data_IF_312580299172
#
_entry.id   IF_312580299172
#
_cell.length_a   1.000
_cell.length_b   1.000
_cell.length_c   1.000
_cell.angle_alpha   90.00
_cell.angle_beta   90.00
_cell.angle_gamma   90.00
#
_symmetry.space_group_name_H-M   'P 1'
#
loop_
_entity.id
_entity.type
_entity.pdbx_description
1 polymer ?
#
# COMPACT_ATOMS: atom_id res chain seq x y z
N UNK A 1 10.10 21.51 24.11
CA UNK A 1 10.11 21.79 25.12
C UNK A 1 9.49 23.67 25.47
N UNK A 2 10.17 24.46 25.07
CA UNK A 2 10.15 25.96 24.89
C UNK A 2 8.66 26.39 24.97
N UNK A 3 8.22 25.39 23.78
CA UNK A 3 6.48 25.91 23.91
C UNK A 3 5.47 25.07 24.85
N UNK A 4 5.88 24.36 25.30
CA UNK A 4 4.89 23.58 26.86
C UNK A 4 5.16 24.25 28.06
N UNK A 5 6.54 24.94 28.28
CA UNK A 5 6.71 26.10 29.19
C UNK A 5 6.05 27.40 29.02
N UNK A 6 6.04 27.82 27.64
CA UNK A 6 5.60 29.28 27.59
C UNK A 6 4.06 29.39 27.81
N UNK A 7 3.47 27.62 27.72
CA UNK A 7 1.69 27.46 27.99
C UNK A 7 1.65 27.15 28.90
N UNK A 8 2.36 26.61 29.90
CA UNK A 8 2.27 26.94 31.45
C UNK A 8 2.07 28.30 32.42
N UNK A 9 3.00 28.97 31.75
CA UNK A 9 3.39 30.13 32.02
C UNK A 9 2.04 31.25 31.85
N UNK A 10 1.80 31.00 30.40
CA UNK A 10 0.59 32.22 29.68
C UNK A 10 -0.84 31.62 30.90
N UNK A 11 -1.17 29.79 31.01
CA UNK A 11 -2.22 29.36 31.62
C UNK A 11 -2.45 30.13 32.76
N UNK A 12 -1.60 29.91 33.28
CA UNK A 12 -1.36 29.97 35.44
C UNK A 12 -1.44 31.59 35.21
N UNK A 13 -0.86 32.43 34.84
CA UNK A 13 -1.23 33.76 35.01
C UNK A 13 -2.96 34.21 34.55
N UNK A 14 -3.28 33.91 33.33
CA UNK A 14 -4.66 33.66 32.85
C UNK A 14 -5.43 32.93 34.10
N UNK A 15 -5.12 31.65 34.68
CA UNK A 15 -5.84 31.01 36.27
C UNK A 15 -5.94 32.12 37.28
N UNK A 16 -5.22 32.89 37.28
CA UNK A 16 -4.52 33.31 38.85
C UNK A 16 -5.70 35.20 38.36
N UNK A 17 -5.65 35.64 37.41
CA UNK A 17 -6.22 36.88 36.89
C UNK A 17 -7.99 36.52 37.26
N UNK A 18 -8.36 35.44 36.66
CA UNK A 18 -9.37 34.81 37.01
C UNK A 18 -9.89 34.30 38.57
N UNK A 19 -9.19 34.11 39.47
CA UNK A 19 -9.31 33.80 40.65
C UNK A 19 -8.95 35.52 41.36
N UNK A 20 -8.78 36.22 41.32
CA UNK A 20 -7.99 36.99 42.13
C UNK A 20 -8.77 38.81 41.64
N UNK A 21 -9.72 38.45 40.12
CA UNK A 21 -10.05 39.79 39.66
C UNK A 21 -11.71 39.53 40.36
N UNK A 22 -11.67 40.59 41.66
CA UNK A 22 -12.86 41.04 42.56
C UNK A 22 -14.22 41.50 41.59
N UNK A 23 -14.24 41.89 40.66
CA UNK A 23 -15.33 41.91 39.28
C UNK A 23 -15.53 40.69 38.48
N UNK A 24 -16.88 40.50 38.82
CA UNK A 24 -17.71 38.96 38.14
C UNK A 24 -17.46 39.36 37.03
N UNK A 25 -17.84 40.32 35.86
CA UNK A 25 -17.52 40.20 34.56
C UNK A 25 -16.50 39.95 34.00
N UNK A 26 -15.02 40.27 34.93
CA UNK A 26 -13.99 40.45 34.28
C UNK A 26 -13.21 38.82 34.74
N UNK A 27 -13.55 38.02 35.66
CA UNK A 27 -13.63 36.68 35.80
C UNK A 27 -14.06 35.75 35.39
N UNK A 28 -15.10 35.91 34.31
CA UNK A 28 -15.91 35.12 33.64
C UNK A 28 -14.85 35.69 32.06
N UNK A 29 -14.86 36.92 32.03
CA UNK A 29 -13.89 36.98 30.42
C UNK A 29 -12.48 36.00 30.94
N UNK A 30 -11.92 35.79 31.72
CA UNK A 30 -10.86 35.81 31.47
C UNK A 30 -10.68 33.69 31.90
N UNK A 31 -12.18 33.25 32.58
CA UNK A 31 -12.27 32.00 32.38
C UNK A 31 -12.70 31.34 30.68
N UNK A 32 -13.29 32.45 30.09
CA UNK A 32 -13.89 31.99 28.51
C UNK A 32 -12.58 32.11 27.55
N UNK A 33 -11.73 32.87 28.09
CA UNK A 33 -10.35 33.13 27.16
C UNK A 33 -9.77 32.19 27.64
N UNK A 34 -9.59 31.62 28.90
CA UNK A 34 -8.96 30.25 29.48
C UNK A 34 -9.04 29.28 28.29
N UNK A 35 -10.86 28.84 28.50
CA UNK A 35 -11.17 27.93 27.78
C UNK A 35 -10.79 28.03 26.19
N UNK A 36 -10.86 29.21 25.59
CA UNK A 36 -10.92 29.09 24.50
C UNK A 36 -9.12 28.51 24.18
N UNK A 37 -8.18 29.23 24.78
CA UNK A 37 -6.72 29.45 24.57
C UNK A 37 -6.40 27.74 24.91
N UNK A 38 -6.92 27.19 26.20
CA UNK A 38 -6.27 25.81 26.28
C UNK A 38 -6.93 24.63 25.03
N UNK A 39 -8.62 25.22 24.74
CA UNK A 39 -9.26 24.11 23.39
C UNK A 39 -8.00 24.92 22.21
N UNK A 40 -7.88 25.37 21.78
CA UNK A 40 -6.69 25.87 21.00
C UNK A 40 -5.69 24.88 21.05
N UNK A 41 -4.92 25.23 22.04
CA UNK A 41 -4.13 24.55 22.58
C UNK A 41 -3.43 23.08 22.40
N UNK A 42 -4.81 21.80 22.79
CA UNK A 42 -5.13 21.12 22.88
C UNK A 42 -5.76 20.44 21.60
N UNK A 43 -6.46 21.13 21.12
CA UNK A 43 -6.99 20.31 19.42
C UNK A 43 -6.07 20.80 18.70
N UNK A 44 -6.11 22.02 18.61
CA UNK A 44 -4.53 22.92 17.54
C UNK A 44 -3.37 22.18 17.08
N UNK A 45 -2.69 21.74 18.52
CA UNK A 45 -1.21 21.11 18.73
C UNK A 45 -1.51 19.44 18.25
N UNK A 46 -2.66 18.82 18.36
CA UNK A 46 -3.11 17.34 18.68
C UNK A 46 -3.54 16.88 17.47
N UNK A 47 -3.56 17.25 16.69
CA UNK A 47 -4.32 16.26 15.45
C UNK A 47 -2.57 16.49 14.20
N UNK A 48 -1.86 16.87 14.85
CA UNK A 48 -0.63 16.24 14.55
C UNK A 48 -0.24 14.81 15.29
N UNK A 49 -1.51 13.42 14.89
CA UNK A 49 -1.06 12.41 15.03
C UNK A 49 0.16 11.94 14.12
N UNK A 50 1.52 11.48 14.95
CA UNK A 50 2.18 11.17 14.14
C UNK A 50 2.10 9.97 14.34
N UNK A 51 1.24 9.02 13.05
CA UNK A 51 1.34 7.96 13.36
C UNK A 51 2.59 7.78 12.55
N UNK A 52 3.00 6.62 13.04
CA UNK A 52 4.85 6.05 12.42
C UNK A 52 4.28 5.75 11.04
N UNK A 53 3.77 6.29 10.06
CA UNK A 53 3.86 5.91 9.26
C UNK A 53 5.50 5.01 8.67
N UNK A 54 5.59 3.60 8.84
CA UNK A 54 7.01 3.62 8.34
C UNK A 54 7.31 4.41 7.00
N UNK A 55 8.43 5.07 7.31
CA UNK A 55 9.27 5.00 6.46
C UNK A 55 9.86 4.41 5.58
N UNK A 56 9.08 3.29 4.95
CA UNK A 56 9.42 2.42 3.87
C UNK A 56 9.65 3.51 2.91
N UNK A 57 10.34 4.15 2.76
CA UNK A 57 11.04 4.82 1.58
C UNK A 57 12.19 4.08 1.30
N UNK A 58 11.59 2.78 0.72
CA UNK A 58 12.56 1.97 0.35
C UNK A 58 12.57 2.87 -0.98
N UNK A 59 13.94 3.06 -1.29
CA UNK A 59 13.94 3.69 -3.07
C UNK A 59 13.54 2.87 -3.98
N UNK A 60 12.81 2.61 -4.13
CA UNK A 60 11.94 1.70 -5.13
C UNK A 60 12.63 2.28 -6.20
N UNK A 61 13.45 2.04 -6.74
CA UNK A 61 14.17 2.48 -8.22
C UNK A 61 13.06 1.51 -8.97
N UNK A 62 11.74 2.46 -9.90
CA UNK A 62 10.88 1.77 -10.56
C UNK A 62 11.84 1.35 -11.40
N UNK A 63 12.07 -0.38 -11.22
CA UNK A 63 11.88 -1.49 -12.19
C UNK A 63 11.09 -0.97 -13.39
N UNK A 64 11.28 -1.28 -14.83
CA UNK A 64 10.63 -1.17 -15.67
C UNK A 64 9.55 -2.29 -15.06
N UNK A 65 8.86 -1.97 -16.41
CA UNK A 65 7.73 -4.04 -16.34
C UNK A 65 8.33 -4.99 -16.87
N UNK A 66 9.65 -4.04 -17.61
CA UNK A 66 10.35 -5.36 -18.59
C UNK A 66 11.35 -5.65 -17.82
N UNK A 67 12.08 -4.78 -16.96
CA UNK A 67 12.87 -5.48 -15.32
C UNK A 67 12.21 -5.83 -14.53
N UNK A 68 11.03 -5.70 -14.24
CA UNK A 68 10.69 -6.98 -13.13
C UNK A 68 10.07 -8.46 -13.26
N UNK A 69 9.76 -8.18 -15.41
CA UNK A 69 9.36 -9.72 -15.61
C UNK A 69 10.97 -10.14 -16.08
N UNK A 70 12.25 -9.61 -16.25
CA UNK A 70 13.05 -10.52 -16.29
C UNK A 70 13.72 -10.49 -14.97
N UNK A 71 13.38 -10.04 -14.05
CA UNK A 71 13.62 -10.42 -12.40
C UNK A 71 12.85 -11.54 -12.56
N UNK A 72 11.46 -11.52 -12.66
CA UNK A 72 10.58 -13.02 -12.12
C UNK A 72 10.98 -13.90 -12.80
N UNK A 73 11.30 -13.97 -14.66
CA UNK A 73 12.10 -15.13 -14.94
C UNK A 73 12.83 -15.49 -14.48
N UNK A 74 14.08 -14.68 -14.01
CA UNK A 74 15.60 -15.10 -13.39
C UNK A 74 15.17 -15.99 -12.11
N UNK A 75 14.00 -15.41 -11.18
CA UNK A 75 13.50 -15.98 -9.91
C UNK A 75 12.84 -17.35 -10.12
N UNK A 76 11.74 -17.51 -11.51
CA UNK A 76 11.47 -18.89 -11.43
C UNK A 76 12.47 -19.85 -12.03
N UNK A 77 13.83 -19.44 -12.39
CA UNK A 77 14.55 -20.27 -12.71
C UNK A 77 14.65 -21.46 -11.41
N UNK A 78 14.88 -20.95 -9.95
CA UNK A 78 15.28 -21.46 -8.93
C UNK A 78 14.17 -21.58 -8.17
N UNK A 79 13.07 -20.97 -8.34
CA UNK A 79 12.09 -21.10 -6.98
C UNK A 79 10.61 -21.21 -7.21
N UNK A 80 9.95 -22.04 -6.80
CA UNK A 80 8.99 -22.73 -7.23
C UNK A 80 7.60 -21.54 -6.84
N UNK A 81 7.52 -20.41 -6.45
CA UNK A 81 6.77 -19.55 -6.20
C UNK A 81 7.01 -18.57 -7.33
N UNK A 82 8.01 -18.18 -7.64
CA UNK A 82 8.28 -17.45 -9.01
C UNK A 82 7.57 -17.93 -10.61
N UNK A 83 7.88 -19.65 -10.60
CA UNK A 83 7.39 -20.33 -11.17
C UNK A 83 6.17 -20.29 -11.12
N UNK A 84 5.25 -20.31 -10.02
CA UNK A 84 3.48 -20.47 -9.82
C UNK A 84 3.30 -18.63 -10.21
N UNK A 85 3.84 -17.93 -9.99
CA UNK A 85 3.85 -16.63 -10.64
C UNK A 85 3.72 -16.12 -11.40
N UNK A 86 4.47 -17.02 -12.37
CA UNK A 86 4.96 -16.92 -14.09
C UNK A 86 3.32 -18.03 -14.78
N UNK A 87 3.05 -18.50 -14.23
CA UNK A 87 1.78 -19.69 -14.45
C UNK A 87 0.63 -18.56 -14.69
N UNK A 88 0.29 -18.18 -12.70
CA UNK A 88 -0.86 -17.27 -12.90
C UNK A 88 -0.73 -16.31 -13.89
N UNK A 89 0.47 -15.69 -14.40
CA UNK A 89 0.22 -14.72 -15.56
C UNK A 89 -0.08 -14.82 -17.10
N UNK A 90 0.22 -16.04 -17.16
CA UNK A 90 -0.62 -17.34 -18.27
C UNK A 90 -1.96 -17.11 -18.62
N UNK A 91 -2.30 -17.71 -17.00
CA UNK A 91 -3.89 -17.98 -17.17
C UNK A 91 -4.68 -16.59 -17.30
N UNK A 92 -3.47 -15.19 -16.33
CA UNK A 92 -4.02 -13.90 -17.00
C UNK A 92 -4.55 -13.66 -18.04
N UNK A 93 -3.32 -13.78 -18.91
CA UNK A 93 -3.47 -13.91 -20.47
C UNK A 93 -4.66 -14.16 -21.54
N UNK A 94 -5.35 -15.23 -20.80
CA UNK A 94 -6.36 -16.46 -21.04
C UNK A 94 -7.61 -15.70 -21.35
N UNK A 95 -7.51 -15.40 -19.65
CA UNK A 95 -8.98 -15.15 -19.18
C UNK A 95 -8.94 -13.63 -19.26
N UNK A 96 -8.20 -12.60 -20.07
CA UNK A 96 -8.74 -11.35 -20.39
C UNK A 96 -8.78 -11.58 -21.72
N UNK A 97 -8.25 -12.04 -22.46
CA UNK A 97 -9.00 -12.76 -24.06
C UNK A 97 -10.26 -12.95 -24.10
N UNK A 98 -10.55 -13.87 -22.93
CA UNK A 98 -12.01 -14.65 -23.18
C UNK A 98 -13.45 -13.79 -22.65
N UNK A 99 -14.67 -14.38 -23.12
CA UNK A 99 -16.03 -13.28 -23.09
C UNK A 99 -15.98 -13.31 -21.29
N UNK A 100 -15.98 -14.47 -20.61
CA UNK A 100 -15.93 -15.03 -19.50
C UNK A 100 -14.73 -14.88 -18.44
N UNK A 101 -13.91 -14.30 -18.31
CA UNK A 101 -12.90 -13.87 -17.24
C UNK A 101 -13.22 -14.96 -16.16
N UNK A 102 -13.92 -14.87 -15.19
CA UNK A 102 -14.38 -15.56 -14.17
C UNK A 102 -14.25 -16.86 -14.42
N UNK A 103 -15.02 -17.47 -15.38
CA UNK A 103 -14.81 -19.03 -15.98
C UNK A 103 -13.67 -19.34 -16.66
N UNK A 104 -13.31 -18.69 -17.09
CA UNK A 104 -11.64 -18.99 -17.66
C UNK A 104 -10.70 -19.13 -16.61
N UNK A 105 -10.53 -18.19 -15.82
CA UNK A 105 -9.99 -18.47 -14.78
C UNK A 105 -9.97 -19.16 -13.81
N UNK A 106 -11.01 -19.87 -13.37
CA UNK A 106 -11.35 -21.03 -12.79
C UNK A 106 -11.27 -22.13 -13.49
N UNK A 107 -11.54 -22.24 -14.43
CA UNK A 107 -11.48 -23.54 -15.66
C UNK A 107 -9.90 -23.56 -15.74
N UNK A 108 -9.35 -23.14 -16.01
CA UNK A 108 -7.52 -22.92 -16.12
C UNK A 108 -6.86 -23.67 -15.00
N UNK A 109 -7.91 -22.88 -14.19
CA UNK A 109 -6.80 -23.25 -12.60
C UNK A 109 -7.20 -25.00 -12.24
N UNK A 110 -7.96 -25.53 -12.38
CA UNK A 110 -9.16 -27.00 -12.59
C UNK A 110 -8.04 -28.01 -13.53
N UNK A 111 -8.17 -27.23 -15.01
CA UNK A 111 -7.89 -27.84 -16.21
C UNK A 111 -6.95 -27.57 -16.76
N UNK A 112 -5.16 -27.48 -16.50
CA UNK A 112 -4.40 -27.13 -17.04
C UNK A 112 -4.17 -26.69 -18.56
N UNK A 113 -4.82 -25.92 -19.24
CA UNK A 113 -4.36 -26.06 -21.01
C UNK A 113 -3.06 -26.48 -21.61
N UNK A 114 -2.98 -26.65 -22.46
CA UNK A 114 -1.92 -27.12 -22.93
C UNK A 114 -0.46 -26.43 -22.89
N UNK A 115 -0.33 -25.06 -22.90
CA UNK A 115 0.76 -23.93 -22.47
C UNK A 115 1.06 -24.33 -20.79
N UNK A 116 -0.09 -24.35 -20.29
CA UNK A 116 0.32 -24.60 -18.55
C UNK A 116 0.88 -25.87 -18.33
N UNK A 117 0.82 -27.05 -19.11
CA UNK A 117 0.71 -28.38 -19.11
C UNK A 117 2.63 -28.32 -19.79
N UNK A 118 3.14 -27.81 -20.55
CA UNK A 118 4.79 -27.22 -20.85
C UNK A 118 5.33 -26.86 -19.68
N UNK A 119 4.93 -25.93 -20.01
CA UNK A 119 5.56 -24.90 -18.43
C UNK A 119 5.87 -25.40 -17.56
N UNK A 120 4.93 -26.57 -16.69
CA UNK A 120 4.80 -27.64 -15.64
C UNK A 120 5.47 -29.08 -15.50
N UNK A 121 5.95 -28.60 -17.35
CA UNK A 121 6.19 -30.07 -17.27
C UNK A 121 8.40 -30.39 -17.07
N UNK A 122 8.22 -31.50 -16.65
CA UNK A 122 10.01 -31.72 -16.08
C UNK A 122 11.18 -31.50 -17.09
N UNK A 123 11.99 -30.63 -16.97
CA UNK A 123 13.21 -30.19 -17.75
C UNK A 123 13.58 -28.78 -17.51
N UNK A 124 14.24 -28.21 -18.48
CA UNK A 124 14.60 -26.71 -18.23
C UNK A 124 13.61 -25.88 -18.27
N UNK A 125 13.39 -25.33 -17.08
CA UNK A 125 11.96 -24.35 -17.33
C UNK A 125 11.75 -23.44 -18.22
N UNK A 126 13.33 -22.77 -18.66
CA UNK A 126 13.56 -21.73 -19.99
C UNK A 126 12.36 -22.21 -20.80
N UNK A 127 13.25 -23.70 -21.52
CA UNK A 127 12.93 -24.36 -22.67
C UNK A 127 11.06 -24.64 -22.65
N UNK A 128 10.59 -24.67 -21.67
CA UNK A 128 9.21 -24.97 -21.60
C UNK A 128 8.54 -23.89 -21.24
N UNK A 129 9.19 -22.63 -20.54
CA UNK A 129 8.36 -21.41 -20.39
C UNK A 129 8.35 -21.14 -21.91
N UNK A 130 9.73 -21.03 -23.17
CA UNK A 130 9.64 -20.44 -24.22
C UNK A 130 8.56 -20.97 -25.00
N UNK A 131 8.36 -22.58 -25.11
CA UNK A 131 8.09 -23.11 -25.55
C UNK A 131 5.77 -23.04 -25.10
N UNK A 132 5.96 -22.94 -24.03
CA UNK A 132 4.57 -22.36 -23.90
C UNK A 132 4.11 -21.11 -23.86
N UNK A 133 4.95 -19.97 -24.34
CA UNK A 133 4.93 -18.56 -24.82
C UNK A 133 4.71 -18.60 -26.51
N UNK A 134 5.09 -19.70 -27.31
CA UNK A 134 4.66 -19.83 -28.58
C UNK A 134 3.50 -20.64 -28.42
N UNK A 135 3.19 -21.77 -28.05
CA UNK A 135 1.09 -22.01 -27.17
C UNK A 135 0.57 -20.53 -27.65
N UNK A 136 0.75 -19.91 -26.82
CA UNK A 136 0.03 -18.62 -26.19
C UNK A 136 0.30 -17.86 -27.57
N UNK A 137 1.26 -17.80 -28.46
CA UNK A 137 1.44 -16.98 -29.02
C UNK A 137 0.36 -17.49 -30.39
N UNK A 138 0.25 -19.01 -30.77
CA UNK A 138 -0.74 -19.44 -31.86
C UNK A 138 -2.14 -19.29 -31.73
N UNK A 139 -2.48 -19.51 -30.24
CA UNK A 139 -3.63 -19.33 -30.40
C UNK A 139 -4.25 -17.87 -29.92
N UNK A 140 -3.06 -17.02 -30.16
CA UNK A 140 -3.73 -15.97 -30.25
C UNK A 140 -3.99 -15.50 -31.32
N UNK A 141 -3.43 -15.62 -32.11
CA UNK A 141 -3.30 -15.40 -33.32
C UNK A 141 -4.19 -16.17 -34.56
N UNK A 142 -4.91 -17.50 -34.27
CA UNK A 142 -5.84 -18.05 -34.78
C UNK A 142 -7.23 -17.10 -34.54
N UNK A 143 -7.26 -16.64 -33.67
CA UNK A 143 -8.50 -15.74 -33.25
C UNK A 143 -8.73 -14.33 -33.99
#
# INVERSE_FOLDING_TARGET
>A
MKLHKAVVVIGSVLLLAAVMAGSYMVRWLAVLFLGVFLAFFLFGVEIKVSIPVPELRANVERKTDVDRTVTLIQEAKTGKVARSLLGEKIIDIYATISDDYNSTLHSLRSEPNEALRVLNSEGDFLDNLEKALNIVEADLNED
#
